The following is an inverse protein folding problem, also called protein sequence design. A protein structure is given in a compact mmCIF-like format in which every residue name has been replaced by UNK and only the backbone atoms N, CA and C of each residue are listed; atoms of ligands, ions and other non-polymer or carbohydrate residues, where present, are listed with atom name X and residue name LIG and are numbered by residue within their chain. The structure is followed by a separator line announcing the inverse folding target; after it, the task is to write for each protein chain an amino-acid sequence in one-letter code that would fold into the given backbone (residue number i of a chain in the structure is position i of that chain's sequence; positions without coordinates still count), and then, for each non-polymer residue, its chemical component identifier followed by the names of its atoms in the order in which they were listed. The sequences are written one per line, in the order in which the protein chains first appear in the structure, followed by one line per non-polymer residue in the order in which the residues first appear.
data_IF_293771535960
#
_entry.id   IF_293771535960
#
_cell.length_a   1.000
_cell.length_b   1.000
_cell.length_c   1.000
_cell.angle_alpha   90.00
_cell.angle_beta   90.00
_cell.angle_gamma   90.00
#
_symmetry.space_group_name_H-M   'P 1'
#
loop_
_entity.id
_entity.type
_entity.pdbx_description
1 polymer ?
#
# COMPACT_ATOMS: atom_id res chain seq x y z
N UNK A 1 3.50 24.86 -6.19
CA UNK A 1 4.48 23.68 -5.58
C UNK A 1 4.10 23.43 -3.87
N UNK A 2 3.05 23.52 -3.84
CA UNK A 2 2.23 23.59 -2.39
C UNK A 2 2.46 22.49 -1.45
N UNK A 3 3.32 23.28 -0.35
CA UNK A 3 4.18 22.43 0.97
C UNK A 3 2.69 22.04 1.81
N UNK A 4 1.89 21.27 1.35
CA UNK A 4 0.30 21.28 2.31
C UNK A 4 -0.05 19.72 2.50
N UNK A 5 1.10 18.68 1.86
CA UNK A 5 0.58 17.28 2.25
C UNK A 5 1.59 16.79 3.80
N UNK A 6 2.89 17.13 3.92
CA UNK A 6 3.74 16.95 5.29
C UNK A 6 3.10 17.48 6.60
N UNK A 7 3.01 18.88 6.26
CA UNK A 7 2.34 20.04 7.25
C UNK A 7 0.86 19.27 8.07
N UNK A 8 0.14 18.72 6.71
CA UNK A 8 -1.33 18.44 7.61
C UNK A 8 -1.12 16.72 8.11
N UNK A 9 -0.33 16.08 7.89
CA UNK A 9 0.52 14.82 8.45
C UNK A 9 1.18 14.77 9.87
N UNK A 10 1.90 16.22 9.70
CA UNK A 10 2.28 16.50 11.21
C UNK A 10 1.34 17.20 12.31
N UNK A 11 0.11 17.60 11.68
CA UNK A 11 -0.98 18.08 12.45
C UNK A 11 -2.15 16.80 12.91
N UNK A 12 -2.08 15.91 12.35
CA UNK A 12 -2.62 14.27 12.67
C UNK A 12 -2.06 13.78 13.43
N UNK A 13 -0.04 13.81 13.33
CA UNK A 13 0.24 12.76 14.59
C UNK A 13 0.62 13.72 15.83
N UNK A 14 0.29 14.71 16.10
CA UNK A 14 0.91 15.62 17.25
C UNK A 14 -0.64 15.75 18.47
N UNK A 15 -2.21 15.28 17.50
CA UNK A 15 -3.33 15.13 18.47
C UNK A 15 -2.85 13.37 18.68
N UNK A 16 -2.31 13.22 20.09
CA UNK A 16 -2.71 11.83 20.84
C UNK A 16 -3.61 11.02 20.20
N UNK A 17 -3.38 10.01 19.93
CA UNK A 17 -3.77 8.80 19.29
C UNK A 17 -2.53 7.86 19.43
N UNK A 18 -2.30 7.98 21.06
CA UNK A 18 -0.74 7.15 21.39
C UNK A 18 -1.35 5.22 21.20
N UNK A 19 -0.69 4.66 20.57
CA UNK A 19 -0.98 3.28 20.77
C UNK A 19 -2.48 2.30 20.66
N UNK A 20 -3.38 3.10 20.44
CA UNK A 20 -4.76 2.45 20.38
C UNK A 20 -5.15 2.32 18.92
N UNK A 21 -5.00 1.41 18.72
CA UNK A 21 -5.40 0.08 17.45
C UNK A 21 -6.59 1.17 16.99
N UNK A 22 -6.98 1.45 15.76
CA UNK A 22 -7.46 1.97 15.24
C UNK A 22 -8.95 1.31 15.03
N UNK A 23 -10.00 1.20 15.68
CA UNK A 23 -11.25 0.11 15.88
C UNK A 23 -12.10 0.29 14.29
N UNK A 24 -11.45 -0.28 13.51
CA UNK A 24 -12.18 -0.52 12.60
C UNK A 24 -13.75 -1.40 13.32
N UNK A 25 -14.62 -0.89 12.82
CA UNK A 25 -15.86 -2.07 13.71
C UNK A 25 -15.80 -3.45 13.39
N UNK A 26 -15.39 -4.28 13.74
CA UNK A 26 -15.29 -5.42 13.79
C UNK A 26 -14.46 -6.17 13.00
N UNK A 27 -14.25 -5.70 11.81
CA UNK A 27 -13.50 -6.08 10.43
C UNK A 27 -11.62 -6.26 11.08
N UNK A 28 -11.93 -7.53 11.32
CA UNK A 28 -10.58 -8.71 11.14
C UNK A 28 -9.35 -7.76 10.47
N UNK A 29 -8.70 -6.92 10.52
CA UNK A 29 -7.43 -6.07 9.79
C UNK A 29 -6.73 -7.50 10.37
N UNK A 30 -5.70 -8.22 9.10
CA UNK A 30 -5.07 -8.79 8.82
C UNK A 30 -3.59 -8.54 8.40
N UNK A 31 -2.65 -8.63 8.78
CA UNK A 31 -0.93 -8.52 8.41
C UNK A 31 -0.66 -9.54 8.12
N UNK A 32 0.25 -10.29 6.79
CA UNK A 32 0.61 -11.30 6.31
C UNK A 32 1.87 -10.92 5.48
N UNK A 33 2.78 -11.83 6.09
CA UNK A 33 3.49 -12.04 4.45
C UNK A 33 3.25 -12.75 3.34
N UNK A 34 3.23 -11.87 2.27
CA UNK A 34 2.49 -12.34 1.10
C UNK A 34 3.49 -12.32 -0.17
N UNK A 35 3.60 -13.11 -0.98
CA UNK A 35 4.08 -13.47 -2.44
C UNK A 35 3.93 -12.14 -3.22
N UNK A 36 5.18 -11.85 -3.37
CA UNK A 36 4.88 -10.83 -4.47
C UNK A 36 4.08 -11.12 -5.78
N UNK A 37 4.69 -12.40 -6.47
CA UNK A 37 3.43 -12.47 -7.41
C UNK A 37 2.05 -12.97 -7.26
N UNK A 38 1.79 -12.81 -6.03
CA UNK A 38 -0.20 -13.22 -5.78
C UNK A 38 -0.50 -11.64 -5.87
N UNK A 39 0.22 -10.42 -5.79
CA UNK A 39 -0.32 -9.14 -5.94
C UNK A 39 -0.62 -8.56 -6.99
N UNK A 40 -2.02 -7.68 -6.99
CA UNK A 40 -2.14 -7.46 -8.64
C UNK A 40 -2.48 -6.04 -8.52
N UNK A 41 -1.31 -5.48 -9.12
CA UNK A 41 -1.33 -3.97 -9.98
C UNK A 41 -2.40 -3.91 -10.55
N UNK A 42 -3.22 -2.63 -10.30
CA UNK A 42 -4.06 -1.65 -11.01
C UNK A 42 -3.19 -0.48 -11.69
N UNK A 43 -2.71 -0.13 -11.08
CA UNK A 43 -2.09 0.96 -11.37
C UNK A 43 -0.24 0.75 -12.12
N UNK A 44 -0.11 1.70 -12.99
CA UNK A 44 1.35 1.76 -13.55
C UNK A 44 2.00 2.82 -12.52
N UNK A 45 3.27 2.07 -12.46
CA UNK A 45 4.12 3.04 -11.52
C UNK A 45 5.12 4.40 -12.47
N UNK A 46 5.98 5.24 -11.53
CA UNK A 46 6.10 6.25 -11.92
C UNK A 46 7.89 6.12 -11.90
N UNK A 47 8.77 5.82 -12.71
CA UNK A 47 10.14 5.33 -12.56
C UNK A 47 10.81 5.93 -12.03
N UNK A 48 10.99 7.44 -11.89
CA UNK A 48 11.88 7.95 -10.62
C UNK A 48 11.26 8.22 -9.69
N UNK A 49 9.88 7.88 -8.99
CA UNK A 49 9.57 7.77 -7.93
C UNK A 49 10.26 5.98 -7.04
N UNK A 50 10.22 5.14 -8.17
CA UNK A 50 10.53 3.83 -7.92
C UNK A 50 12.19 3.81 -7.78
N UNK A 51 13.12 4.42 -8.43
CA UNK A 51 14.61 4.80 -8.00
C UNK A 51 14.64 4.95 -7.04
N UNK A 52 14.45 6.44 -6.50
CA UNK A 52 14.61 7.04 -5.55
C UNK A 52 14.08 5.66 -4.19
N UNK A 53 13.30 5.27 -4.32
CA UNK A 53 12.59 3.88 -3.31
C UNK A 53 13.23 2.97 -2.74
N UNK A 54 13.53 2.46 -4.42
CA UNK A 54 15.16 1.61 -4.29
C UNK A 54 15.77 1.68 -3.68
N UNK A 55 16.95 2.96 -3.96
CA UNK A 55 17.94 3.57 -3.32
C UNK A 55 17.57 4.02 -1.74
N UNK A 56 16.49 4.51 -1.03
CA UNK A 56 16.17 4.29 -0.19
C UNK A 56 16.34 2.66 0.51
N UNK A 57 15.68 2.18 0.16
CA UNK A 57 15.42 0.62 0.43
C UNK A 57 16.37 -0.06 0.83
N UNK A 58 17.24 -0.13 -0.17
CA UNK A 58 18.72 -0.84 -0.31
C UNK A 58 19.62 0.05 0.69
N UNK A 59 19.97 1.26 1.10
CA UNK A 59 20.39 2.15 1.92
C UNK A 59 19.86 1.86 3.41
N UNK A 60 18.73 1.81 4.09
CA UNK A 60 17.77 1.79 5.21
C UNK A 60 18.03 0.21 5.05
N UNK A 61 18.30 -0.58 4.50
CA UNK A 61 18.43 -2.45 4.67
C UNK A 61 16.97 -3.16 4.77
N UNK A 62 15.60 -2.39 5.19
CA UNK A 62 14.39 -2.32 5.25
C UNK A 62 13.86 -2.14 4.91
N UNK A 63 12.29 -2.95 4.44
CA UNK A 63 10.58 -1.66 4.63
C UNK A 63 10.21 -1.35 5.75
N UNK A 64 10.12 0.38 5.43
CA UNK A 64 9.68 0.51 6.34
C UNK A 64 8.06 0.33 7.10
N UNK A 65 7.37 -0.01 6.10
CA UNK A 65 5.88 -0.20 5.84
C UNK A 65 5.08 -1.08 5.43
N UNK A 66 4.51 -1.82 5.59
CA UNK A 66 3.66 -3.05 5.12
C UNK A 66 2.71 -2.19 3.62
N UNK A 67 1.99 -3.24 3.08
CA UNK A 67 1.47 -2.30 1.41
C UNK A 67 -0.17 -2.57 1.90
N UNK A 68 -1.11 -2.04 1.31
CA UNK A 68 -2.49 -2.45 1.54
C UNK A 68 -3.14 -2.92 0.49
N UNK A 69 -3.66 -4.18 0.79
CA UNK A 69 -4.05 -5.04 -0.06
C UNK A 69 -5.54 -5.48 -0.10
N UNK A 70 -6.18 -5.79 -0.96
CA UNK A 70 -7.43 -6.32 -1.24
C UNK A 70 -7.35 -7.06 -0.53
N UNK A 71 -8.15 -7.94 0.79
CA UNK A 71 -8.32 -9.27 0.97
C UNK A 71 -8.61 -10.51 0.17
N UNK A 72 -9.70 -9.72 -1.21
CA UNK A 72 -10.19 -11.01 -1.83
C UNK A 72 -9.70 -11.06 -2.92
N UNK A 73 -9.10 -10.16 -4.09
CA UNK A 73 -8.25 -9.95 -4.96
C UNK A 73 -6.81 -9.52 -5.20
N UNK A 74 -6.68 -9.48 -4.14
CA UNK A 74 -5.43 -9.64 -4.15
C UNK A 74 -4.82 -7.91 -4.64
N UNK A 75 -5.52 -6.88 -5.03
CA UNK A 75 -5.37 -6.04 -5.61
C UNK A 75 -4.39 -4.98 -4.68
N UNK A 76 -3.33 -4.38 -5.21
CA UNK A 76 -2.31 -3.07 -4.35
C UNK A 76 -3.41 -2.22 -4.26
N UNK A 77 -4.10 -1.59 -3.43
CA UNK A 77 -4.65 -0.07 -2.76
C UNK A 77 -3.99 0.99 -2.62
N UNK A 78 -2.82 0.52 -2.10
CA UNK A 78 -2.05 1.30 -1.74
C UNK A 78 -0.30 1.12 -1.48
N UNK A 79 0.54 1.29 -2.15
CA UNK A 79 2.35 1.01 -2.18
C UNK A 79 2.75 0.10 -3.38
N UNK A 80 1.92 0.76 -4.78
CA UNK A 80 3.24 -0.34 -6.05
C UNK A 80 4.37 0.47 -6.24
N UNK A 81 4.93 1.36 -6.15
CA UNK A 81 5.95 1.44 -6.07
C UNK A 81 7.03 0.63 -4.98
N UNK A 82 6.18 0.60 -4.00
CA UNK A 82 7.25 -0.41 -2.86
C UNK A 82 7.27 -1.81 -3.46
N UNK A 83 5.99 -2.38 -4.02
CA UNK A 83 6.15 -3.88 -4.26
C UNK A 83 6.90 -4.17 -5.48
N UNK A 84 7.05 -3.22 -6.31
CA UNK A 84 7.84 -3.11 -7.77
C UNK A 84 9.52 -3.05 -7.36
N UNK A 85 8.90 -1.60 -6.58
CA UNK A 85 11.13 -1.82 -5.88
C UNK A 85 11.18 -3.09 -5.35
N UNK A 86 10.76 -3.41 -4.63
CA UNK A 86 11.16 -5.07 -3.95
C UNK A 86 11.47 -6.48 -4.96
N UNK A 87 10.78 -6.19 -5.99
CA UNK A 87 10.56 -7.48 -7.14
C UNK A 87 11.96 -6.73 -7.67
N UNK A 88 12.48 -5.58 -7.82
CA UNK A 88 13.73 -5.07 -8.82
C UNK A 88 15.17 -5.41 -7.54
N UNK A 89 14.87 -5.26 -6.42
CA UNK A 89 16.27 -5.87 -5.42
C UNK A 89 15.73 -7.63 -5.01
N UNK A 90 15.59 -8.37 -5.91
CA UNK A 90 15.23 -9.58 -5.45
C UNK A 90 14.63 -10.34 -4.55
N UNK A 91 13.55 -9.76 -3.79
CA UNK A 91 12.75 -9.77 -2.75
C UNK A 91 11.56 -10.29 -3.56
N UNK A 92 10.58 -11.70 -3.07
CA UNK A 92 9.87 -12.40 -3.39
C UNK A 92 8.19 -12.29 -2.68
N UNK A 93 9.23 -12.14 -1.34
CA UNK A 93 7.63 -11.05 -0.46
C UNK A 93 7.58 -10.37 0.44
N UNK A 94 6.75 -9.80 1.11
CA UNK A 94 6.13 -8.32 1.32
C UNK A 94 4.85 -8.50 1.76
N UNK A 95 4.93 -7.98 3.56
CA UNK A 95 4.29 -7.49 4.47
C UNK A 95 2.63 -6.74 3.76
N UNK A 96 1.95 -7.43 3.75
CA UNK A 96 0.67 -6.59 3.96
C UNK A 96 -0.75 -6.11 4.75
N UNK A 97 -1.11 -5.52 4.70
CA UNK A 97 -2.23 -4.96 5.80
C UNK A 97 -3.41 -5.45 4.53
N UNK A 98 -4.30 -6.71 4.73
CA UNK A 98 -5.18 -7.35 4.54
C UNK A 98 -6.61 -6.76 4.93
N UNK A 99 -7.19 -5.66 3.85
CA UNK A 99 -8.71 -5.08 4.44
C UNK A 99 -9.69 -5.83 3.19
N UNK A 100 -10.89 -5.29 3.60
CA UNK A 100 -12.11 -5.47 2.90
C UNK A 100 -12.41 -4.79 2.44
N UNK A 101 -11.67 -4.68 0.97
CA UNK A 101 -12.14 -3.40 -0.09
C UNK A 101 -13.61 -3.05 -0.38
N UNK A 102 -14.42 -4.23 -0.42
CA UNK A 102 -15.76 -4.18 -0.74
C UNK A 102 -16.51 -2.87 0.20
N UNK A 103 -16.14 -2.81 1.52
CA UNK A 103 -16.56 -1.63 2.54
C UNK A 103 -16.77 -0.21 2.19
N UNK A 104 -18.32 -0.07 2.68
CA UNK A 104 -18.28 1.38 1.84
C UNK A 104 -17.74 2.35 3.23
N UNK A 105 -16.64 2.00 4.06
CA UNK A 105 -15.85 2.91 4.39
C UNK A 105 -14.60 3.08 3.89
N UNK A 106 -14.44 2.54 2.57
CA UNK A 106 -13.52 2.58 1.52
C UNK A 106 -14.06 3.13 0.67
N UNK A 107 -13.28 4.60 -0.38
CA UNK A 107 -13.89 5.12 -1.25
C UNK A 107 -12.96 5.57 -1.97
N UNK A 108 -12.41 5.80 -3.34
CA UNK A 108 -11.49 5.98 -4.36
C UNK A 108 -12.06 7.52 -5.24
N UNK A 109 -11.52 7.81 -4.77
CA UNK A 109 -11.28 9.53 -5.86
C UNK A 109 -10.27 9.46 -7.04
N UNK A 110 -10.32 10.37 -7.80
CA UNK A 110 -9.31 10.39 -8.50
C UNK A 110 -8.21 11.70 -8.16
N UNK A 111 -6.73 11.56 -8.02
CA UNK A 111 -5.94 12.58 -7.69
C UNK A 111 -6.11 13.78 -8.61
N UNK A 112 -6.44 13.76 -9.71
CA UNK A 112 -6.66 15.35 -10.90
C UNK A 112 -7.56 15.94 -10.63
N UNK A 113 -8.49 15.44 -10.44
CA UNK A 113 -10.07 15.59 -10.55
C UNK A 113 -11.03 15.89 -9.35
N UNK A 114 -10.50 15.24 -8.14
CA UNK A 114 -10.99 15.30 -7.00
C UNK A 114 -12.30 14.29 -7.30
N UNK A 115 -12.51 13.57 -8.53
CA UNK A 115 -13.27 13.13 -8.52
C UNK A 115 -13.72 11.92 -8.18
N UNK A 116 -15.24 11.20 -7.54
CA UNK A 116 -15.44 9.71 -6.74
C UNK A 116 -15.10 9.09 -8.51
N UNK A 117 -14.00 8.51 -7.89
CA UNK A 117 -14.37 6.81 -8.92
C UNK A 117 -14.99 5.80 -8.46
N UNK A 118 -15.38 5.01 -9.32
CA UNK A 118 -16.22 3.86 -8.95
C UNK A 118 -15.03 2.60 -8.46
N UNK A 119 -15.14 1.78 -7.54
CA UNK A 119 -14.26 0.90 -7.23
C UNK A 119 -14.23 -0.14 -7.98
N UNK A 120 -15.05 -0.65 -8.74
CA UNK A 120 -15.14 -1.77 -10.34
C UNK A 120 -14.14 -1.19 -11.02
N UNK A 121 -13.66 0.15 -11.25
CA UNK A 121 -12.77 0.82 -12.33
C UNK A 121 -11.08 0.16 -11.46
N UNK A 122 -10.96 0.11 -10.34
CA UNK A 122 -9.94 -0.02 -9.79
C UNK A 122 -9.90 -1.91 -9.60
N UNK A 123 -10.93 -2.64 -9.64
CA UNK A 123 -10.88 -3.98 -9.67
C UNK A 123 -10.77 -4.51 -10.72
N UNK A 124 -11.64 -3.85 -12.09
CA UNK A 124 -11.41 -4.44 -13.41
C UNK A 124 -9.91 -4.26 -13.67
N UNK A 125 -9.33 -2.97 -13.88
CA UNK A 125 -7.61 -2.78 -14.10
C UNK A 125 -6.58 -3.81 -13.43
N UNK A 126 -6.97 -4.18 -11.93
CA UNK A 126 -6.17 -5.18 -11.28
C UNK A 126 -6.29 -6.35 -11.53
N UNK A 127 -7.79 -6.77 -11.94
CA UNK A 127 -7.96 -8.49 -12.31
C UNK A 127 -7.41 -8.62 -14.20
N UNK A 128 -8.07 -7.74 -14.53
CA UNK A 128 -7.19 -7.89 -16.27
C UNK A 128 -6.11 -7.62 -16.45
N UNK A 129 -5.33 -6.60 -16.04
CA UNK A 129 -3.76 -6.44 -15.35
C UNK A 129 -3.44 -5.13 -16.46
N UNK A 130 -4.75 -4.22 -17.28
CA UNK A 130 -4.88 -3.24 -17.91
C UNK A 130 -4.30 -2.12 -16.82
N UNK A 131 -3.27 -1.71 -16.54
CA UNK A 131 -3.24 -0.64 -15.81
C UNK A 131 -3.70 0.18 -16.54
N UNK A 132 -4.38 1.34 -14.93
CA UNK A 132 -4.45 2.77 -15.34
C UNK A 132 -3.34 3.57 -15.24
N UNK A 133 -3.30 4.79 -15.71
CA UNK A 133 -1.95 5.58 -15.02
C UNK A 133 -1.73 5.91 -14.12
N UNK A 134 -0.15 6.49 -14.07
CA UNK A 134 0.10 6.00 -12.67
C UNK A 134 -1.24 7.33 -11.32
N UNK A 135 -0.76 7.78 -10.01
CA UNK A 135 -1.81 8.22 -9.48
C UNK A 135 -3.52 8.43 -9.91
N UNK A 136 -3.99 7.22 -10.72
CA UNK A 136 -5.01 7.23 -10.99
C UNK A 136 -6.06 7.17 -9.75
N UNK A 137 -5.95 6.45 -8.82
CA UNK A 137 -7.20 6.10 -7.67
C UNK A 137 -6.56 6.73 -6.29
N UNK A 138 -6.53 7.35 -5.57
CA UNK A 138 -6.83 7.85 -4.38
C UNK A 138 -7.52 7.20 -3.57
N UNK A 139 -7.11 6.08 -2.55
CA UNK A 139 -8.05 5.56 -1.47
C UNK A 139 -8.25 5.90 -0.07
N UNK A 140 -9.45 6.34 0.15
CA UNK A 140 -9.81 7.17 1.29
C UNK A 140 -10.61 6.36 2.05
N UNK A 141 -10.32 6.65 4.08
CA UNK A 141 -11.14 5.79 4.85
C UNK A 141 -12.14 6.80 5.35
N UNK A 142 -12.99 6.55 5.06
CA UNK A 142 -14.35 6.94 5.70
C UNK A 142 -14.20 6.95 7.82
N UNK A 143 -13.68 7.58 8.65
CA UNK A 143 -13.78 7.62 10.04
C UNK A 143 -14.15 8.50 10.46
N UNK A 144 -15.32 8.30 11.47
CA UNK A 144 -16.23 9.18 12.41
C UNK A 144 -16.53 10.50 11.30
N UNK A 145 -16.88 10.60 10.59
CA UNK A 145 -17.20 11.63 9.70
C UNK A 145 -16.07 11.85 8.48
N UNK A 146 -14.57 12.02 8.63
CA UNK A 146 -13.58 12.68 8.38
C UNK A 146 -12.81 11.54 7.00
N UNK A 147 -12.65 12.05 6.35
CA UNK A 147 -11.74 11.28 4.97
C UNK A 147 -10.65 11.58 5.30
N UNK A 148 -10.07 9.84 5.70
CA UNK A 148 -8.69 9.94 5.66
C UNK A 148 -7.69 8.99 4.49
N UNK A 149 -6.36 9.46 4.10
CA UNK A 149 -5.65 8.34 3.41
C UNK A 149 -5.40 7.30 3.55
N UNK A 150 -5.52 6.43 2.90
CA UNK A 150 -5.27 4.87 3.38
C UNK A 150 -4.03 4.43 3.40
N UNK A 151 -2.98 5.30 3.24
CA UNK A 151 -1.73 4.65 3.74
C UNK A 151 -1.69 4.86 5.31
N UNK A 152 -2.57 5.95 5.70
CA UNK A 152 -2.54 6.53 7.41
C UNK A 152 -2.81 5.04 8.48
N UNK A 153 -3.23 3.48 7.20
CA UNK A 153 -3.21 2.78 8.15
C UNK A 153 -2.68 1.93 8.09
N UNK A 154 -1.00 1.91 7.08
CA UNK A 154 0.02 1.09 7.14
C UNK A 154 0.64 0.86 8.43
N UNK A 155 0.90 -0.09 8.81
CA UNK A 155 1.37 -0.24 10.27
C UNK A 155 2.95 -0.19 9.50
N UNK A 156 3.99 0.44 10.38
CA UNK A 156 5.12 0.00 10.79
C UNK A 156 5.73 -1.18 10.65
N UNK A 157 6.58 -1.77 10.23
CA UNK A 157 6.57 -3.09 10.36
C UNK A 157 8.76 -3.11 9.84
N UNK A 158 9.11 -2.69 9.85
CA UNK A 158 10.43 -1.93 10.13
C UNK A 158 11.61 -3.65 9.52
N UNK A 159 10.90 -3.99 8.07
CA UNK A 159 11.19 -5.76 7.49
C UNK A 159 12.71 -5.79 7.38
N UNK A 160 13.18 -6.28 7.95
CA UNK A 160 14.72 -6.31 6.68
C UNK A 160 14.66 -7.07 5.81
N UNK A 161 15.39 -6.69 4.64
CA UNK A 161 15.14 -7.34 3.34
C UNK A 161 15.45 -8.62 3.37
N UNK A 162 16.73 -9.27 3.93
CA UNK A 162 16.60 -10.55 3.98
C UNK A 162 15.52 -11.99 4.65
N UNK A 163 14.62 -10.93 4.95
CA UNK A 163 13.61 -11.84 5.40
C UNK A 163 12.17 -12.19 4.24
N UNK A 164 12.34 -10.77 3.39
CA UNK A 164 11.64 -10.44 2.53
C UNK A 164 12.16 -11.29 1.17
N UNK A 165 13.47 -11.50 1.38
CA UNK A 165 14.04 -12.80 0.21
C UNK A 165 13.60 -14.10 0.14
N UNK A 166 13.37 -14.85 -0.58
CA UNK A 166 13.30 -16.21 -0.63
C UNK A 166 14.23 -17.17 -0.15
N UNK A 167 14.60 -17.67 0.94
CA UNK A 167 15.77 -18.61 1.38
C UNK A 167 15.83 -19.48 -0.05
N UNK A 168 17.48 -19.38 -0.64
CA UNK A 168 17.55 -20.50 -1.39
C UNK A 168 17.74 -21.21 -0.70
N UNK A 169 16.90 -22.29 -0.60
CA UNK A 169 16.56 -23.69 -0.30
C UNK A 169 17.53 -24.27 -1.39
N UNK A 170 19.01 -24.31 -0.57
CA UNK A 170 20.39 -25.18 -1.46
C UNK A 170 19.73 -26.30 -1.71
N UNK A 171 19.41 -26.40 -3.19
CA UNK A 171 19.28 -28.00 -3.52
C UNK A 171 20.53 -28.62 -3.74
N UNK A 172 21.49 -28.98 -2.68
CA UNK A 172 22.03 -29.71 -2.99
C UNK A 172 21.44 -31.37 -2.69
N UNK A 173 21.57 -31.86 -3.68
CA UNK A 173 21.14 -33.17 -4.37
C UNK A 173 21.39 -33.12 -5.49
#
# INVERSE_FOLDING_TARGET
MSRSYAQRAKRFKDKQYGSRQMVFNEEIVKLRLMPLWLLRPHESIDLKILDNLMKSIKTDGLLKKAIVVDQRTHIILDGHHRVKALEFIDCSRVPCLLIDYSSPQIVVFSWSEDKQLPKNLVIRAGLSGELLPPKTSKHMLRVNGHMVHISAIEPEVNMPLALLRTEQLSSSY
#
